data_IF_663349540295
#
_entry.id   IF_663349540295
#
_cell.length_a   1.000
_cell.length_b   1.000
_cell.length_c   1.000
_cell.angle_alpha   90.00
_cell.angle_beta   90.00
_cell.angle_gamma   90.00
#
_symmetry.space_group_name_H-M   'P 1'
#
loop_
_entity.id
_entity.type
_entity.pdbx_description
1 polymer ?
#
# COMPACT_ATOMS: atom_id res chain seq x y z
N UNK A 1 4.21 3.20 16.61
CA UNK A 1 3.99 3.52 17.72
C UNK A 1 2.74 2.67 18.23
N UNK A 2 1.62 3.10 18.07
CA UNK A 2 0.64 2.00 18.55
C UNK A 2 0.20 0.99 17.74
N UNK A 3 0.70 0.82 16.59
CA UNK A 3 0.28 -0.46 16.08
C UNK A 3 1.10 -1.54 16.93
N UNK A 4 2.75 -1.29 18.09
CA UNK A 4 3.11 -1.71 18.70
C UNK A 4 3.02 -1.99 20.50
N UNK A 5 1.83 -1.33 20.47
CA UNK A 5 1.73 -1.20 21.81
C UNK A 5 0.30 -1.74 22.18
N UNK A 6 0.10 -1.79 24.05
CA UNK A 6 -0.76 -2.03 24.17
C UNK A 6 -1.23 -0.45 24.94
N UNK A 7 -2.97 -0.43 24.79
CA UNK A 7 -3.18 1.00 25.69
C UNK A 7 -4.07 0.18 26.87
N UNK A 8 -3.52 0.64 27.73
CA UNK A 8 -4.11 -0.05 29.85
C UNK A 8 -5.27 1.25 29.81
N UNK A 9 -6.61 1.39 29.96
CA UNK A 9 -7.55 2.28 30.19
C UNK A 9 -8.75 1.76 31.36
N UNK A 10 -8.93 2.76 32.46
CA UNK A 10 -9.82 2.54 33.02
C UNK A 10 -11.44 2.82 32.68
N UNK A 11 -12.07 1.84 32.84
CA UNK A 11 -13.67 2.40 32.05
C UNK A 11 -14.29 1.55 33.22
N UNK A 12 -14.90 2.24 33.51
CA UNK A 12 -16.49 1.46 34.89
C UNK A 12 -15.49 1.35 36.04
N UNK A 13 -14.14 1.38 36.48
CA UNK A 13 -13.52 1.24 37.99
C UNK A 13 -12.90 -0.36 36.94
N UNK A 14 -12.89 -0.65 36.24
CA UNK A 14 -11.88 -1.69 35.92
C UNK A 14 -10.88 -1.60 34.67
N UNK A 15 -9.21 -1.64 34.79
CA UNK A 15 -8.49 -1.54 33.71
C UNK A 15 -8.47 -2.27 33.08
N UNK A 16 -8.71 -1.84 31.61
CA UNK A 16 -8.56 -2.84 30.45
C UNK A 16 -7.37 -2.50 29.37
N UNK A 17 -7.68 -3.93 28.66
CA UNK A 17 -5.83 -3.80 27.50
C UNK A 17 -6.71 -3.58 26.19
N UNK A 18 -6.23 -2.59 25.19
CA UNK A 18 -6.63 -2.44 24.20
C UNK A 18 -5.12 -2.22 22.64
N UNK A 19 -6.10 -2.95 21.83
CA UNK A 19 -4.82 -3.38 20.47
C UNK A 19 -5.54 -2.35 19.10
N UNK A 20 -5.06 -2.11 18.94
CA UNK A 20 -5.46 -1.46 17.46
C UNK A 20 -5.23 -1.71 16.32
N UNK A 21 -6.18 -1.94 15.31
CA UNK A 21 -5.50 -2.18 13.99
C UNK A 21 -6.19 -1.18 13.21
N UNK A 22 -5.04 -0.22 12.49
CA UNK A 22 -5.35 0.51 11.36
C UNK A 22 -5.55 0.35 10.43
N UNK A 23 -6.59 0.35 9.42
CA UNK A 23 -6.90 0.81 8.48
C UNK A 23 -7.35 1.42 7.82
N UNK A 24 -6.25 2.15 6.39
CA UNK A 24 -6.72 3.67 6.06
C UNK A 24 -7.42 3.27 4.09
N UNK A 25 -8.30 3.05 4.67
CA UNK A 25 -9.10 2.77 3.24
C UNK A 25 -10.39 3.51 2.43
N UNK A 26 -10.19 4.73 3.40
CA UNK A 26 -11.28 6.38 2.97
C UNK A 26 -10.39 6.87 2.33
N UNK A 27 -9.34 6.47 1.62
CA UNK A 27 -8.96 7.26 -0.03
C UNK A 27 -9.67 7.17 -1.01
N UNK A 28 -9.47 8.16 -1.81
CA UNK A 28 -9.56 7.78 -3.74
C UNK A 28 -8.16 7.43 -4.04
N UNK A 29 -8.49 7.00 -5.76
CA UNK A 29 -7.65 6.19 -6.10
C UNK A 29 -6.47 7.49 -6.71
N UNK A 30 -6.89 8.54 -6.85
CA UNK A 30 -5.28 9.55 -6.78
C UNK A 30 -4.81 9.63 -5.30
N UNK A 31 -5.32 10.16 -4.16
CA UNK A 31 -4.44 10.47 -3.21
C UNK A 31 -4.00 8.71 -3.03
N UNK A 32 -4.15 7.70 -2.99
CA UNK A 32 -3.80 6.53 -2.65
C UNK A 32 -2.32 6.37 -3.42
N UNK A 33 -2.82 6.88 -4.91
CA UNK A 33 -1.02 6.60 -5.87
C UNK A 33 -0.11 7.82 -5.41
N UNK A 34 -0.85 9.01 -4.86
CA UNK A 34 0.67 9.95 -4.26
C UNK A 34 1.20 9.35 -2.98
N UNK A 35 0.48 9.12 -2.26
CA UNK A 35 1.05 8.68 -1.11
C UNK A 35 1.73 7.40 -0.90
N UNK A 36 1.62 6.34 -1.81
CA UNK A 36 2.12 5.16 -2.33
C UNK A 36 3.05 4.77 -3.29
N UNK A 37 3.45 6.53 -3.58
CA UNK A 37 4.55 6.59 -4.11
C UNK A 37 4.63 5.78 -5.67
N UNK A 38 2.79 6.06 -6.17
CA UNK A 38 2.96 5.13 -7.57
C UNK A 38 2.31 6.35 -8.69
N UNK A 39 2.81 6.01 -9.81
CA UNK A 39 2.51 7.51 -10.88
C UNK A 39 0.75 7.73 -10.69
N UNK A 40 0.43 8.74 -11.66
CA UNK A 40 -0.56 9.73 -11.63
C UNK A 40 -1.57 8.07 -12.40
N UNK A 41 -2.83 8.71 -12.38
CA UNK A 41 -3.51 7.72 -12.81
C UNK A 41 -3.64 7.64 -14.61
N UNK A 42 -2.89 8.52 -15.36
CA UNK A 42 -2.60 8.43 -16.63
C UNK A 42 -1.56 7.12 -16.90
N UNK A 43 -1.10 6.88 -16.20
CA UNK A 43 0.29 5.50 -16.06
C UNK A 43 -0.30 4.35 -17.36
N UNK A 44 0.84 3.56 -17.47
CA UNK A 44 0.71 2.30 -17.94
C UNK A 44 0.59 1.03 -16.78
N UNK A 45 0.51 1.48 -15.90
CA UNK A 45 0.32 0.69 -14.25
C UNK A 45 -0.89 1.30 -13.73
N UNK A 46 -2.31 0.41 -14.19
CA UNK A 46 -3.34 0.87 -14.39
C UNK A 46 -3.77 0.21 -12.58
N UNK A 47 -3.39 -0.34 -11.99
CA UNK A 47 -4.10 -0.73 -11.15
C UNK A 47 -3.07 -0.55 -9.37
N UNK A 48 -3.43 -0.42 -8.21
CA UNK A 48 -3.16 0.28 -7.60
C UNK A 48 -3.00 -1.02 -6.12
N UNK A 49 -3.46 -2.22 -6.81
CA UNK A 49 -3.29 -3.36 -5.92
C UNK A 49 -1.82 -5.05 -6.62
N UNK A 50 -2.04 -4.57 -8.10
CA UNK A 50 -1.27 -5.19 -8.93
C UNK A 50 -0.45 -4.59 -9.98
N UNK A 51 0.03 -5.13 -10.56
CA UNK A 51 1.47 -4.46 -11.25
C UNK A 51 1.12 -4.82 -13.25
N UNK A 52 -0.22 -5.48 -13.29
CA UNK A 52 -0.43 -5.18 -14.18
C UNK A 52 -0.70 -4.04 -15.11
N UNK A 53 0.07 -4.07 -16.48
CA UNK A 53 -0.17 -3.18 -17.49
C UNK A 53 -1.53 -2.47 -18.05
N UNK A 54 -2.42 -1.78 -18.63
CA UNK A 54 -3.36 -1.37 -19.16
C UNK A 54 -3.30 -2.54 -20.26
N UNK A 55 -2.26 -2.99 -20.93
CA UNK A 55 -2.47 -4.13 -22.15
C UNK A 55 -2.92 -5.35 -21.56
N UNK A 56 -2.07 -5.91 -20.87
CA UNK A 56 -2.25 -6.82 -19.94
C UNK A 56 -3.41 -7.17 -19.45
N UNK A 57 -4.17 -6.62 -18.86
CA UNK A 57 -5.46 -5.63 -18.03
C UNK A 57 -6.51 -5.96 -19.39
N UNK A 58 -6.61 -5.56 -20.57
CA UNK A 58 -7.54 -5.85 -21.65
C UNK A 58 -7.46 -6.86 -22.57
N UNK A 59 -6.61 -7.91 -22.04
CA UNK A 59 -6.12 -9.30 -22.57
C UNK A 59 -6.58 -9.95 -21.42
N UNK A 60 -6.61 -10.00 -20.71
CA UNK A 60 -6.91 -10.65 -19.24
C UNK A 60 -7.64 -9.75 -18.28
N UNK A 61 -9.13 -10.12 -18.02
CA UNK A 61 -9.48 -9.44 -17.25
C UNK A 61 -9.88 -9.62 -16.30
N UNK A 62 -9.73 -10.90 -15.44
CA UNK A 62 -9.88 -11.39 -14.76
C UNK A 62 -9.11 -12.20 -13.74
N UNK A 63 -7.95 -12.78 -14.20
CA UNK A 63 -7.54 -12.98 -13.68
C UNK A 63 -5.94 -12.48 -13.10
N UNK A 64 -6.14 -12.09 -11.74
CA UNK A 64 -5.20 -11.15 -11.41
C UNK A 64 -4.96 -11.29 -9.93
N UNK A 65 -4.17 -11.26 -9.27
CA UNK A 65 -4.10 -10.99 -7.49
C UNK A 65 -3.75 -9.94 -7.08
N UNK A 66 -3.60 -9.84 -5.87
CA UNK A 66 -3.32 -8.58 -4.75
C UNK A 66 -1.39 -8.74 -5.07
N UNK A 67 -0.75 -8.27 -5.11
CA UNK A 67 0.60 -8.55 -5.08
C UNK A 67 1.15 -7.31 -4.38
N UNK A 68 0.76 -5.25 -4.44
CA UNK A 68 1.47 -4.79 -4.05
C UNK A 68 1.10 -4.46 -2.69
N UNK A 69 2.12 -3.96 -1.58
CA UNK A 69 2.01 -3.68 -0.43
C UNK A 69 2.61 -2.37 0.08
N UNK A 70 2.40 -1.85 0.62
CA UNK A 70 3.24 -0.68 1.06
C UNK A 70 4.44 -0.86 1.47
N UNK A 71 4.91 -1.99 2.59
CA UNK A 71 6.05 -2.39 2.31
C UNK A 71 7.24 -2.48 1.05
N UNK A 72 6.44 -3.37 0.04
CA UNK A 72 7.39 -3.79 -1.30
C UNK A 72 7.20 -2.16 -1.71
N UNK A 73 6.44 -1.37 -1.74
CA UNK A 73 6.55 -0.15 -2.40
C UNK A 73 7.92 0.74 -1.89
N UNK A 74 8.02 0.90 -0.63
CA UNK A 74 9.39 1.27 -0.14
C UNK A 74 10.32 0.49 -0.42
N UNK A 75 10.51 -0.94 -0.86
CA UNK A 75 11.68 -1.45 -1.13
C UNK A 75 11.99 -1.03 -2.92
N UNK A 76 10.91 -0.98 -3.60
CA UNK A 76 11.05 -0.71 -5.18
C UNK A 76 11.40 1.09 -5.47
N UNK A 77 11.31 1.74 -4.64
CA UNK A 77 11.30 3.27 -4.70
C UNK A 77 12.75 3.11 -4.05
N UNK A 78 13.48 2.08 -3.26
CA UNK A 78 15.01 2.00 -2.77
C UNK A 78 15.83 1.74 -3.73
N UNK A 79 14.73 0.11 -4.68
CA UNK A 79 15.98 -0.28 -5.81
C UNK A 79 15.68 0.74 -6.79
N UNK A 80 14.86 1.66 -7.64
CA UNK A 80 14.98 2.69 -7.99
C UNK A 80 15.42 3.68 -7.77
N UNK A 81 15.88 4.22 -6.21
CA UNK A 81 16.55 5.45 -5.95
C UNK A 81 18.13 4.76 -6.42
N UNK A 82 18.29 3.80 -5.87
CA UNK A 82 19.56 3.88 -5.87
C UNK A 82 20.38 2.94 -6.96
N UNK A 83 19.41 2.39 -7.69
CA UNK A 83 19.90 1.61 -9.34
C UNK A 83 20.75 0.75 -9.02
N UNK A 84 20.37 -0.03 -8.71
CA UNK A 84 21.96 -1.18 -8.12
C UNK A 84 22.28 -1.72 -9.65
N UNK A 85 21.72 -2.02 -10.67
CA UNK A 85 21.75 -2.98 -11.58
C UNK A 85 21.63 -1.59 -13.06
N UNK A 86 22.13 -0.33 -12.40
CA UNK A 86 22.79 0.61 -13.58
C UNK A 86 21.71 0.50 -15.02
N UNK A 87 20.54 0.20 -14.87
CA UNK A 87 19.79 0.24 -15.75
C UNK A 87 19.19 1.80 -16.39
N UNK A 88 18.95 2.02 -17.08
CA UNK A 88 18.82 3.47 -18.05
C UNK A 88 17.97 4.30 -17.47
#
# INVERSE_FOLDING_TARGET
AMKSSELMLEIGGILRSFKFIFRGTGYDEKLVREVEGLEASGSIFICTLCDATRLEASQNLVFHSITRSHSENLQRYETWRANPYHES
#
